data_IF_272728482012
#
_entry.id   IF_272728482012
#
_cell.length_a   1.000
_cell.length_b   1.000
_cell.length_c   1.000
_cell.angle_alpha   90.00
_cell.angle_beta   90.00
_cell.angle_gamma   90.00
#
_symmetry.space_group_name_H-M   'P 1'
#
loop_
_entity.id
_entity.type
_entity.pdbx_description
1 polymer ?
#
# COMPACT_ATOMS: atom_id res chain seq x y z
N UNK A 1 -12.50 -1.81 22.41
CA UNK A 1 -11.79 -1.77 21.66
C UNK A 1 -11.41 0.10 21.74
N UNK A 2 -9.91 0.16 22.27
CA UNK A 2 -9.51 1.76 22.50
C UNK A 2 -8.79 1.76 21.25
N UNK A 3 -9.08 3.30 20.74
CA UNK A 3 -8.10 3.99 19.84
C UNK A 3 -7.18 5.05 20.37
N UNK A 4 -5.76 4.46 20.10
CA UNK A 4 -4.10 5.38 20.64
C UNK A 4 -4.30 6.21 19.60
N UNK A 5 -4.65 6.66 18.53
CA UNK A 5 -4.47 7.46 17.38
C UNK A 5 -5.61 7.23 16.63
N UNK A 6 -6.03 8.69 15.22
CA UNK A 6 -6.63 8.27 14.39
C UNK A 6 -6.14 7.17 13.44
N UNK A 7 -5.41 6.22 13.41
CA UNK A 7 -4.79 5.13 12.47
C UNK A 7 -4.60 4.25 13.34
N UNK A 8 -4.31 3.96 14.41
CA UNK A 8 -4.27 2.79 15.23
C UNK A 8 -4.95 2.93 16.99
N UNK A 9 -5.81 0.93 16.23
CA UNK A 9 -6.78 0.90 17.17
C UNK A 9 -6.46 -0.01 18.41
N UNK A 10 -6.22 -0.54 19.48
CA UNK A 10 -6.19 -1.96 19.87
C UNK A 10 -7.60 -2.48 20.28
N UNK A 11 -8.14 -3.58 20.45
CA UNK A 11 -8.30 -4.56 21.15
C UNK A 11 -7.69 -5.70 22.05
N UNK A 12 -8.26 -5.60 23.26
CA UNK A 12 -7.57 -6.83 24.05
C UNK A 12 -8.43 -7.29 24.37
N UNK A 13 -8.80 -8.86 24.44
CA UNK A 13 -9.93 -9.77 24.56
C UNK A 13 -9.62 -10.96 24.83
N UNK A 14 -9.90 -12.18 25.64
CA UNK A 14 -9.69 -13.47 25.82
C UNK A 14 -8.56 -13.94 26.01
N UNK A 15 -7.07 -13.36 26.25
CA UNK A 15 -5.91 -13.18 26.29
C UNK A 15 -4.98 -13.25 25.06
N UNK A 16 -6.20 -12.45 24.12
CA UNK A 16 -5.01 -12.11 22.67
C UNK A 16 -5.45 -10.63 22.76
N UNK A 17 -4.36 -9.97 22.17
CA UNK A 17 -4.23 -8.77 21.86
C UNK A 17 -4.23 -8.22 19.98
N UNK A 18 -5.14 -7.50 19.67
CA UNK A 18 -4.90 -7.27 18.26
C UNK A 18 -4.70 -5.92 17.74
N UNK A 19 -4.10 -5.41 17.11
CA UNK A 19 -3.66 -3.94 16.95
C UNK A 19 -4.16 -3.91 15.22
N UNK A 20 -5.00 -3.03 14.86
CA UNK A 20 -5.40 -2.49 13.55
C UNK A 20 -4.78 -1.00 13.11
N UNK A 21 -4.34 -1.10 12.53
CA UNK A 21 -3.19 -0.10 11.68
C UNK A 21 -3.94 0.31 10.22
N UNK A 22 -4.60 1.39 10.34
CA UNK A 22 -5.03 2.22 9.09
C UNK A 22 -4.28 2.76 8.12
N UNK A 23 -4.29 2.10 6.88
CA UNK A 23 -3.53 2.60 5.94
C UNK A 23 -4.13 4.48 5.67
N UNK A 24 -4.83 4.83 6.36
CA UNK A 24 -5.72 6.03 5.43
C UNK A 24 -4.69 6.94 5.42
N UNK A 25 -4.52 8.01 4.44
CA UNK A 25 -3.78 9.25 5.25
C UNK A 25 -4.98 10.31 5.47
N UNK A 26 -3.57 11.45 5.74
CA UNK A 26 -4.76 12.43 5.99
C UNK A 26 -5.53 12.97 5.10
N UNK A 27 -6.96 13.56 5.39
CA UNK A 27 -7.75 14.14 4.13
C UNK A 27 -7.08 14.90 3.14
N UNK A 28 -5.96 16.08 3.19
CA UNK A 28 -5.68 16.46 1.89
C UNK A 28 -4.96 15.59 0.99
N UNK A 29 -4.21 14.55 2.16
CA UNK A 29 -3.37 13.56 0.67
C UNK A 29 -4.46 12.64 0.15
N UNK A 30 -5.28 12.20 0.87
CA UNK A 30 -5.95 11.10 0.02
C UNK A 30 -7.19 11.78 -0.68
N UNK A 31 -7.73 13.08 -1.01
CA UNK A 31 -8.02 13.62 -1.97
C UNK A 31 -7.17 13.94 -3.33
N UNK A 32 -5.88 14.18 -2.89
CA UNK A 32 -5.29 14.39 -3.75
C UNK A 32 -4.92 13.00 -4.79
N UNK A 33 -4.60 12.11 -3.57
CA UNK A 33 -4.45 10.76 -4.48
C UNK A 33 -5.48 10.20 -5.24
N UNK A 34 -7.06 10.49 -4.75
CA UNK A 34 -7.79 9.85 -5.38
C UNK A 34 -8.43 11.05 -6.77
N UNK A 35 -8.40 12.22 -6.40
CA UNK A 35 -8.35 13.17 -7.75
C UNK A 35 -7.10 12.95 -8.83
N UNK A 36 -6.38 12.60 -8.36
CA UNK A 36 -5.29 12.50 -9.61
C UNK A 36 -5.87 10.85 -10.11
N UNK A 37 -6.09 9.96 -9.75
CA UNK A 37 -6.22 8.55 -9.86
C UNK A 37 -7.45 8.55 -10.92
N UNK A 38 -8.72 9.67 -10.69
CA UNK A 38 -9.72 9.45 -11.30
C UNK A 38 -9.12 10.19 -12.42
N UNK A 39 -8.08 11.72 -12.69
CA UNK A 39 -7.55 12.36 -13.64
C UNK A 39 -6.89 11.52 -14.69
N UNK A 40 -5.95 10.45 -14.16
CA UNK A 40 -5.02 9.84 -14.60
C UNK A 40 -6.15 8.49 -15.63
N UNK A 41 -6.92 7.96 -14.65
CA UNK A 41 -8.42 6.93 -15.56
C UNK A 41 -8.76 7.58 -16.69
N UNK A 42 -9.25 8.80 -16.61
CA UNK A 42 -9.61 9.60 -17.51
C UNK A 42 -9.16 10.07 -19.06
N UNK A 43 -7.69 10.17 -18.81
CA UNK A 43 -6.66 10.61 -19.76
C UNK A 43 -6.89 9.20 -20.56
N UNK A 44 -6.83 8.26 -19.94
CA UNK A 44 -6.13 7.03 -20.66
C UNK A 44 -7.75 6.21 -21.48
N UNK A 45 -8.69 6.51 -20.98
CA UNK A 45 -10.30 6.18 -21.16
C UNK A 45 -10.28 7.37 -22.72
N UNK A 46 -9.65 8.81 -22.85
CA UNK A 46 -9.82 9.69 -23.81
C UNK A 46 -8.79 9.06 -24.89
N UNK A 47 -7.75 8.56 -24.73
CA UNK A 47 -6.57 8.32 -25.52
C UNK A 47 -7.59 6.77 -25.85
N UNK A 48 -7.75 5.83 -25.49
CA UNK A 48 -8.63 4.84 -25.85
C UNK A 48 -9.64 4.94 -26.96
N UNK A 49 -10.00 6.17 -26.65
CA UNK A 49 -11.45 6.92 -27.41
C UNK A 49 -10.79 7.03 -28.91
N UNK A 50 -9.78 8.58 -28.46
CA UNK A 50 -9.00 8.76 -29.83
C UNK A 50 -8.30 8.26 -31.00
N UNK A 51 -8.00 6.50 -30.49
CA UNK A 51 -7.48 5.99 -31.19
C UNK A 51 -8.19 4.89 -31.84
N UNK A 52 -9.63 5.13 -31.62
CA UNK A 52 -10.33 4.79 -31.95
C UNK A 52 -10.82 5.19 -33.40
N UNK A 53 -10.72 6.80 -33.49
CA UNK A 53 -10.64 7.15 -34.66
C UNK A 53 -9.80 7.38 -35.45
N UNK A 54 -8.75 6.59 -34.99
CA UNK A 54 -7.26 7.06 -36.44
C UNK A 54 -7.76 5.41 -36.98
N UNK A 55 -7.32 5.63 -38.50
CA UNK A 55 -7.38 5.12 -39.54
C UNK A 55 -6.58 4.05 -39.08
N UNK A 56 -6.81 2.31 -39.68
CA UNK A 56 -5.94 1.38 -39.36
C UNK A 56 -4.94 1.15 -39.81
N UNK A 57 -4.55 2.30 -40.71
CA UNK A 57 -2.87 2.37 -41.39
C UNK A 57 -1.96 3.50 -41.27
N UNK A 58 -3.02 4.24 -40.18
CA UNK A 58 -2.15 5.51 -39.34
C UNK A 58 -1.19 4.98 -38.05
N UNK A 59 0.75 5.30 -38.38
CA UNK A 59 1.46 5.28 -37.45
C UNK A 59 0.99 5.28 -35.68
N UNK A 60 0.28 6.62 -35.59
CA UNK A 60 0.48 7.54 -34.85
C UNK A 60 -0.89 5.93 -33.96
N UNK A 61 -1.44 5.30 -34.55
CA UNK A 61 -2.66 4.45 -33.72
C UNK A 61 -1.26 2.96 -33.53
N UNK A 62 -0.25 2.79 -33.72
CA UNK A 62 0.29 2.14 -32.89
C UNK A 62 1.24 2.96 -32.04
N UNK A 63 1.74 3.69 -31.82
CA UNK A 63 2.26 4.80 -30.64
C UNK A 63 1.23 5.22 -29.57
N UNK A 64 -0.20 5.25 -29.81
CA UNK A 64 -1.43 5.24 -28.93
C UNK A 64 -1.34 3.91 -27.70
N UNK A 65 -1.34 2.55 -28.78
CA UNK A 65 -1.18 1.66 -28.21
C UNK A 65 -0.19 1.11 -27.36
N UNK A 66 1.27 1.37 -27.76
CA UNK A 66 2.08 1.31 -27.04
C UNK A 66 2.08 1.97 -25.35
N UNK A 67 1.54 3.39 -25.64
CA UNK A 67 1.23 4.18 -24.67
C UNK A 67 0.34 3.86 -23.79
N UNK A 68 -0.70 3.07 -24.06
CA UNK A 68 -2.19 2.45 -23.60
C UNK A 68 -1.23 1.14 -22.93
N UNK A 69 -0.30 0.66 -23.46
CA UNK A 69 0.01 -0.49 -22.28
C UNK A 69 0.53 -0.04 -21.05
N UNK A 70 1.47 0.93 -20.95
CA UNK A 70 1.97 2.08 -19.88
C UNK A 70 1.29 2.01 -19.07
N UNK A 71 0.49 2.97 -20.00
CA UNK A 71 -0.69 3.72 -18.71
C UNK A 71 -1.31 2.42 -17.90
N UNK A 72 -1.90 1.55 -18.66
CA UNK A 72 -2.08 0.72 -18.25
C UNK A 72 -1.62 -0.02 -16.60
N UNK A 73 -0.31 -0.14 -17.35
CA UNK A 73 0.49 -0.57 -15.96
C UNK A 73 0.21 0.46 -14.32
N UNK A 74 0.62 1.65 -15.27
CA UNK A 74 0.90 2.79 -13.64
C UNK A 74 -0.65 2.59 -13.32
N UNK A 75 -1.77 2.63 -14.14
CA UNK A 75 -2.83 2.60 -13.35
C UNK A 75 -3.42 1.59 -12.45
N UNK A 76 -2.94 0.15 -12.51
CA UNK A 76 -3.25 -0.98 -11.90
C UNK A 76 -2.13 -0.31 -10.38
N UNK A 77 -1.16 0.12 -10.65
CA UNK A 77 0.07 0.47 -9.55
C UNK A 77 -0.71 1.59 -8.61
N UNK A 78 -1.29 2.76 -9.46
CA UNK A 78 -1.90 3.98 -8.46
C UNK A 78 -3.21 3.41 -8.27
N UNK A 79 -4.12 2.73 -9.01
CA UNK A 79 -5.71 2.24 -8.30
C UNK A 79 -5.22 1.36 -7.24
N UNK A 80 -4.27 0.48 -7.26
CA UNK A 80 -4.14 -0.27 -6.14
C UNK A 80 -3.59 0.25 -4.59
N UNK A 81 -2.32 1.38 -4.72
CA UNK A 81 -2.26 2.52 -3.78
C UNK A 81 -3.33 2.66 -3.43
N UNK A 82 -4.13 3.56 -4.43
CA UNK A 82 -5.54 4.04 -3.70
C UNK A 82 -6.52 2.91 -2.80
N UNK A 83 -6.89 2.47 -3.46
CA UNK A 83 -7.92 1.55 -2.51
C UNK A 83 -6.98 0.70 -1.36
N UNK A 84 -6.08 0.51 -1.26
CA UNK A 84 -5.06 0.20 -0.18
C UNK A 84 -4.82 1.63 0.97
N UNK A 85 -5.13 2.69 0.61
CA UNK A 85 -4.80 4.22 1.21
C UNK A 85 -6.56 4.57 1.58
N UNK A 86 -7.51 4.16 0.66
CA UNK A 86 -9.02 4.11 1.13
C UNK A 86 -9.41 2.96 2.32
N UNK A 87 -8.82 1.71 1.92
CA UNK A 87 -9.84 0.86 2.09
C UNK A 87 -8.80 -0.54 2.95
N UNK A 88 -7.43 -0.11 3.10
CA UNK A 88 -6.40 -1.36 3.82
C UNK A 88 -6.49 -0.93 4.89
N UNK A 89 -5.71 -2.09 5.75
CA UNK A 89 -5.29 -2.10 7.13
C UNK A 89 -4.58 -2.95 7.47
N UNK A 90 -3.38 -3.03 8.22
CA UNK A 90 -2.27 -4.09 9.05
C UNK A 90 -3.25 -4.51 10.08
N UNK A 91 -3.70 -5.60 10.38
CA UNK A 91 -4.41 -6.41 11.59
C UNK A 91 -2.78 -7.25 12.23
N UNK A 92 -2.49 -6.99 13.49
CA UNK A 92 -1.98 -7.38 14.00
C UNK A 92 -2.14 -8.40 15.30
N UNK A 93 -2.49 -9.50 15.22
CA UNK A 93 -2.55 -10.66 16.54
C UNK A 93 -1.82 -11.01 17.31
N UNK A 94 -1.57 -11.31 18.46
CA UNK A 94 -0.65 -12.04 19.66
C UNK A 94 -1.54 -12.66 20.05
N UNK A 95 -1.35 -13.47 19.92
CA UNK A 95 -1.87 -14.95 21.16
C UNK A 95 -0.55 -15.90 21.22
N UNK A 96 -0.72 -16.35 22.04
CA UNK A 96 -0.26 -17.86 22.77
C UNK A 96 1.43 -17.38 22.46
N UNK A 97 2.32 -16.49 22.56
CA UNK A 97 3.47 -16.33 21.91
C UNK A 97 3.48 -16.28 20.49
N UNK A 98 2.72 -16.25 20.05
CA UNK A 98 2.72 -15.81 17.84
C UNK A 98 2.00 -14.50 18.22
N UNK A 99 2.84 -13.42 16.97
CA UNK A 99 2.72 -12.49 16.58
C UNK A 99 1.99 -13.20 15.07
N UNK A 100 1.09 -12.77 14.58
CA UNK A 100 0.47 -12.93 13.32
C UNK A 100 0.13 -11.50 12.73
N UNK A 101 1.08 -11.39 11.52
CA UNK A 101 0.76 -10.05 10.81
C UNK A 101 -0.04 -9.92 9.42
N UNK A 102 -1.31 -9.63 9.43
CA UNK A 102 -1.98 -9.36 7.96
C UNK A 102 -2.16 -7.60 7.81
N UNK A 103 -1.70 -7.99 6.48
CA UNK A 103 -2.42 -7.27 5.53
C UNK A 103 -3.21 -7.16 4.99
N UNK A 104 -4.44 -6.23 4.99
CA UNK A 104 -5.71 -6.69 5.27
C UNK A 104 -6.28 -5.69 3.58
N UNK A 105 -6.63 -5.91 2.25
CA UNK A 105 -7.31 -4.54 1.77
C UNK A 105 -8.90 -5.53 1.45
N UNK A 106 -10.07 -5.04 1.45
CA UNK A 106 -11.23 -5.15 2.18
C UNK A 106 -11.85 -6.56 2.76
N UNK A 107 -10.63 -7.08 3.97
CA UNK A 107 -10.97 -8.17 4.68
C UNK A 107 -10.13 -9.08 4.29
N UNK A 108 -9.62 -9.44 2.66
CA UNK A 108 -8.89 -9.98 2.51
C UNK A 108 -7.18 -9.60 2.13
N UNK A 109 -6.52 -10.57 2.32
CA UNK A 109 -4.67 -10.46 2.36
C UNK A 109 -4.37 -11.54 3.10
N UNK A 110 -3.18 -11.49 2.83
CA UNK A 110 -1.96 -12.86 3.41
C UNK A 110 -1.48 -12.60 4.60
N UNK A 111 -1.89 -13.18 5.55
CA UNK A 111 -1.29 -13.34 7.02
C UNK A 111 0.09 -14.39 7.08
N UNK A 112 1.04 -13.51 7.94
CA UNK A 112 2.17 -14.33 8.07
C UNK A 112 2.32 -14.24 9.74
N UNK A 113 3.15 -15.77 10.39
CA UNK A 113 2.69 -15.63 11.84
C UNK A 113 4.50 -15.74 11.85
N UNK A 114 5.23 -15.41 13.38
CA UNK A 114 6.13 -15.27 13.86
C UNK A 114 5.79 -15.13 15.00
N UNK A 115 7.20 -16.92 16.26
CA UNK A 115 7.13 -16.62 17.02
C UNK A 115 7.88 -15.47 17.85
N UNK A 116 7.17 -15.13 18.93
CA UNK A 116 7.49 -13.80 19.48
C UNK A 116 9.36 -14.17 20.36
N UNK A 117 9.61 -15.40 20.68
CA UNK A 117 11.03 -15.52 21.14
C UNK A 117 12.11 -15.61 19.73
N UNK A 118 11.66 -15.42 18.52
CA UNK A 118 12.45 -15.50 17.85
C UNK A 118 12.92 -13.86 17.03
N UNK A 119 12.07 -13.28 17.74
CA UNK A 119 11.75 -11.64 17.27
C UNK A 119 12.77 -10.71 17.59
N UNK A 120 13.61 -10.21 16.96
CA UNK A 120 14.85 -9.33 17.54
C UNK A 120 15.06 -7.86 17.27
N UNK A 121 15.63 -6.94 17.90
CA UNK A 121 15.66 -5.57 17.39
C UNK A 121 14.44 -5.25 16.66
N UNK A 122 13.43 -5.26 17.35
CA UNK A 122 12.37 -4.74 17.37
C UNK A 122 12.18 -3.05 17.41
N UNK A 123 11.98 -2.12 16.29
CA UNK A 123 11.87 -0.85 16.20
C UNK A 123 12.37 -0.16 15.40
N UNK A 124 12.52 1.43 15.15
CA UNK A 124 12.64 1.79 14.22
C UNK A 124 13.35 1.17 13.42
N UNK A 125 13.18 1.30 12.15
CA UNK A 125 14.43 1.05 10.64
C UNK A 125 15.30 1.94 10.54
N UNK A 126 16.23 1.73 10.59
CA UNK A 126 17.99 2.86 10.01
C UNK A 126 17.38 3.48 8.83
N UNK A 127 16.90 4.35 8.36
CA UNK A 127 16.23 4.21 7.06
C UNK A 127 17.24 5.55 6.42
N UNK A 128 17.79 5.83 5.25
CA UNK A 128 18.85 6.99 5.05
C UNK A 128 17.47 7.87 4.10
N UNK A 129 17.22 8.80 4.96
CA UNK A 129 16.08 10.03 3.45
C UNK A 129 16.66 10.49 2.80
N UNK A 130 17.79 10.43 2.42
CA UNK A 130 18.29 10.94 1.29
C UNK A 130 18.56 10.06 -0.13
N UNK A 131 18.39 8.16 0.47
CA UNK A 131 17.72 7.35 -0.26
C UNK A 131 16.82 7.24 -1.46
N UNK A 132 17.20 6.85 -2.98
CA UNK A 132 15.68 6.83 -3.61
C UNK A 132 14.91 6.19 -3.39
N UNK A 133 15.24 4.55 -2.96
CA UNK A 133 14.97 3.78 -2.47
C UNK A 133 13.46 4.28 -1.19
N UNK A 134 14.12 4.99 0.00
CA UNK A 134 13.26 5.93 0.68
C UNK A 134 12.37 6.47 -0.16
N UNK A 135 12.68 7.40 -0.96
CA UNK A 135 11.67 8.37 -1.54
C UNK A 135 10.71 7.70 -2.39
N UNK A 136 11.06 7.07 -2.89
CA UNK A 136 10.16 6.16 -3.88
C UNK A 136 9.41 5.58 -2.95
N UNK A 137 9.54 4.78 -1.65
CA UNK A 137 8.83 3.91 -1.44
C UNK A 137 7.56 4.64 -0.32
N UNK A 138 8.12 5.99 0.10
CA UNK A 138 7.31 6.86 0.60
C UNK A 138 6.19 7.58 -0.19
N UNK A 139 6.25 7.60 -1.39
CA UNK A 139 5.72 7.90 -2.65
C UNK A 139 4.11 8.27 -2.11
N UNK A 140 3.18 9.11 -2.95
CA UNK A 140 1.90 8.41 -2.11
C UNK A 140 1.73 7.32 -3.53
N UNK A 141 2.19 7.51 -4.48
CA UNK A 141 1.86 6.65 -5.81
C UNK A 141 2.13 4.77 -5.17
N UNK A 142 2.34 5.09 -4.16
CA UNK A 142 3.10 2.86 -3.66
C UNK A 142 2.95 2.92 -1.90
N UNK A 143 2.33 1.09 -2.04
CA UNK A 143 1.86 1.06 -1.08
C UNK A 143 3.49 0.63 -0.17
N UNK A 144 3.42 1.62 0.57
CA UNK A 144 4.86 1.99 1.71
C UNK A 144 4.79 2.74 2.64
N UNK A 145 6.09 3.02 3.05
CA UNK A 145 6.20 3.94 3.78
C UNK A 145 6.42 3.06 5.20
N UNK A 146 7.14 1.94 5.96
CA UNK A 146 6.95 1.06 6.43
C UNK A 146 8.00 2.13 7.52
N UNK A 147 8.18 2.08 8.47
CA UNK A 147 9.32 2.77 9.10
C UNK A 147 9.61 1.98 10.88
N UNK A 148 8.86 0.63 10.84
CA UNK A 148 8.67 -0.30 12.30
C UNK A 148 9.60 -1.53 11.10
N UNK A 149 10.10 -2.33 11.96
CA UNK A 149 10.43 -3.59 11.67
C UNK A 149 11.51 -4.07 12.81
N UNK A 150 11.38 -5.44 12.55
CA UNK A 150 12.05 -6.60 13.40
C UNK A 150 13.02 -7.90 12.88
N UNK A 151 13.52 -8.15 13.19
CA UNK A 151 14.43 -9.28 12.79
C UNK A 151 13.91 -11.17 13.20
N UNK A 152 13.40 -11.30 12.05
CA UNK A 152 13.01 -12.91 12.53
C UNK A 152 14.28 -13.73 11.65
N UNK A 153 14.61 -14.88 12.39
CA UNK A 153 15.68 -16.19 11.68
C UNK A 153 16.54 -15.01 10.75
N UNK A 154 16.83 -14.13 11.08
CA UNK A 154 18.27 -13.35 9.84
C UNK A 154 17.31 -12.59 9.07
N UNK A 155 15.72 -12.54 8.77
CA UNK A 155 15.00 -12.06 7.48
C UNK A 155 14.45 -10.74 8.32
N UNK A 156 14.73 -9.44 7.91
CA UNK A 156 13.65 -8.05 8.07
C UNK A 156 12.53 -8.44 8.09
N UNK A 157 11.79 -8.21 8.72
CA UNK A 157 10.21 -8.01 8.72
C UNK A 157 9.77 -6.35 8.98
N UNK A 158 9.21 -6.09 8.07
CA UNK A 158 9.05 -4.62 8.60
C UNK A 158 7.31 -4.03 8.07
N UNK A 159 6.63 -3.22 8.59
CA UNK A 159 5.55 -2.85 8.94
C UNK A 159 4.80 -1.44 8.96
N UNK A 160 3.75 -0.81 9.22
CA UNK A 160 3.76 0.33 9.38
C UNK A 160 3.29 1.00 8.23
N UNK A 161 2.66 0.33 7.32
CA UNK A 161 2.47 0.90 5.56
C UNK A 161 1.79 2.45 6.06
#
# INVERSE_FOLDING_TARGET
MEFLSERVSIDRKDGRTSVVISARYPKAKETLLVTWTVAWLLCGLYIAYARTELSQGDPVRQYLLVFLAFWAYFMLKIGKATLWRLKGFELWRIKDGTVTIKDSLFGYGKASSYFVDNIQKLGLIAIEPSSWKYQWNTSIWVIGGERLGFEHLGKNVVFGK
#
